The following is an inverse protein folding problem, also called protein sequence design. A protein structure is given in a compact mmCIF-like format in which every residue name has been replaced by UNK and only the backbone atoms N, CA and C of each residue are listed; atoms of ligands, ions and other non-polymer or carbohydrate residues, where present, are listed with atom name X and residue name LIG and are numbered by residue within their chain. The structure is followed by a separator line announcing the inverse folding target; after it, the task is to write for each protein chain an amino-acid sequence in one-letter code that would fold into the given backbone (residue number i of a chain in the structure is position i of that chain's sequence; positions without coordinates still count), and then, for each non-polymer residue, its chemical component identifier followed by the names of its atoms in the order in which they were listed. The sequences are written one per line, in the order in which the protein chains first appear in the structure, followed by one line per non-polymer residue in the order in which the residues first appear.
data_IF_773600067550
#
_entry.id   IF_773600067550
#
_cell.length_a   1.000
_cell.length_b   1.000
_cell.length_c   1.000
_cell.angle_alpha   90.00
_cell.angle_beta   90.00
_cell.angle_gamma   90.00
#
_symmetry.space_group_name_H-M   'P 1'
#
loop_
_entity.id
_entity.type
_entity.pdbx_description
1 polymer ?
#
# COMPACT_ATOMS: atom_id res chain seq x y z
N UNK A 1 11.26 -21.55 8.06
CA UNK A 1 11.41 -19.93 8.16
C UNK A 1 10.49 -19.53 9.25
N UNK A 2 10.80 -18.53 10.28
CA UNK A 2 9.70 -18.17 10.71
C UNK A 2 9.48 -16.95 10.03
N UNK A 3 8.71 -15.88 10.49
CA UNK A 3 8.35 -14.21 9.83
C UNK A 3 9.43 -13.83 10.64
N UNK A 4 9.60 -14.14 11.60
CA UNK A 4 11.27 -13.18 12.30
C UNK A 4 12.45 -13.31 11.73
N UNK A 5 13.01 -14.57 11.77
CA UNK A 5 13.37 -14.97 10.54
C UNK A 5 13.80 -14.59 9.56
N UNK A 6 12.71 -14.02 8.47
CA UNK A 6 12.72 -13.36 7.07
C UNK A 6 12.58 -12.52 7.56
N UNK A 7 12.60 -11.61 8.39
CA UNK A 7 12.46 -10.25 8.70
C UNK A 7 13.64 -9.68 9.27
N UNK A 8 14.29 -10.72 9.92
CA UNK A 8 15.61 -10.04 9.93
C UNK A 8 16.63 -10.24 8.66
N UNK A 9 16.33 -11.57 8.13
CA UNK A 9 17.58 -11.86 6.95
C UNK A 9 16.92 -10.87 5.54
N UNK A 10 15.64 -9.84 5.70
CA UNK A 10 15.51 -9.18 4.39
C UNK A 10 15.06 -7.68 4.98
N UNK A 11 15.81 -7.10 6.16
CA UNK A 11 14.62 -5.75 6.84
C UNK A 11 16.37 -4.70 6.25
N UNK A 12 17.29 -5.10 6.20
CA UNK A 12 18.07 -3.89 5.05
C UNK A 12 17.57 -3.63 3.02
N UNK A 13 17.94 -5.29 2.66
CA UNK A 13 17.11 -5.17 1.23
C UNK A 13 15.64 -4.27 0.93
N UNK A 14 14.85 -5.07 2.03
CA UNK A 14 13.79 -3.98 2.17
C UNK A 14 13.98 -2.52 2.30
N UNK A 15 14.43 -1.81 2.93
CA UNK A 15 14.31 -0.58 3.23
C UNK A 15 15.76 0.15 2.26
N UNK A 16 16.71 -0.71 1.58
CA UNK A 16 17.39 -0.28 0.41
C UNK A 16 16.60 -0.22 -0.91
N UNK A 17 15.77 -0.86 -0.92
CA UNK A 17 14.53 -0.72 -2.33
C UNK A 17 13.16 0.02 -2.14
N UNK A 18 13.54 0.88 -0.71
CA UNK A 18 12.58 1.56 -0.91
C UNK A 18 13.24 3.09 -0.92
N UNK A 19 14.66 3.44 -0.16
CA UNK A 19 15.50 4.39 -0.68
C UNK A 19 15.66 4.76 -1.68
N UNK A 20 15.83 3.68 -2.80
CA UNK A 20 15.75 3.81 -4.06
C UNK A 20 14.96 4.51 -5.01
N UNK A 21 13.38 4.92 -4.45
CA UNK A 21 12.39 5.37 -4.91
C UNK A 21 12.43 6.83 -4.81
N UNK A 22 13.16 7.65 -5.59
CA UNK A 22 13.84 8.67 -5.19
C UNK A 22 12.30 9.99 -5.72
N UNK A 23 10.96 9.38 -6.54
CA UNK A 23 10.48 10.50 -7.01
C UNK A 23 9.11 10.18 -5.75
N UNK A 24 9.23 9.40 -5.05
CA UNK A 24 7.97 8.72 -3.95
C UNK A 24 8.50 10.33 -3.14
N UNK A 25 9.50 10.54 -2.71
CA UNK A 25 9.78 11.29 -1.58
C UNK A 25 9.51 13.13 -1.82
N UNK A 26 9.90 13.00 -3.41
CA UNK A 26 9.20 14.07 -4.70
C UNK A 26 7.91 14.52 -4.81
N UNK A 27 7.39 13.57 -4.78
CA UNK A 27 5.79 13.29 -4.75
C UNK A 27 5.26 13.90 -3.25
N UNK A 28 5.78 13.13 -1.97
CA UNK A 28 5.48 13.68 -1.04
C UNK A 28 5.76 15.12 -0.30
N UNK A 29 6.69 15.67 -0.75
CA UNK A 29 7.29 17.23 -0.70
C UNK A 29 6.48 18.36 -1.59
N UNK A 30 5.89 17.04 -2.42
CA UNK A 30 4.70 18.32 -3.55
C UNK A 30 3.85 18.49 -2.87
N UNK A 31 3.11 16.92 -2.32
CA UNK A 31 1.42 17.28 -1.53
C UNK A 31 1.76 18.15 -0.44
N UNK A 32 2.93 18.50 0.28
CA UNK A 32 2.76 19.72 1.28
C UNK A 32 2.71 20.97 0.55
N UNK A 33 3.11 21.15 -0.32
CA UNK A 33 2.86 22.94 -1.06
C UNK A 33 1.32 23.03 -1.46
N UNK A 34 1.26 24.40 -1.63
CA UNK A 34 -0.41 24.55 -2.43
C UNK A 34 -0.35 24.06 -3.77
N UNK A 35 0.75 24.41 -4.37
CA UNK A 35 1.21 24.59 -5.98
C UNK A 35 1.39 23.07 -6.28
N UNK A 36 0.41 22.50 -6.81
CA UNK A 36 1.06 20.76 -7.12
C UNK A 36 1.08 20.57 -8.63
N UNK A 37 2.49 19.78 -8.94
CA UNK A 37 3.02 19.68 -10.35
C UNK A 37 2.11 18.54 -10.92
N UNK A 38 1.38 18.89 -12.15
CA UNK A 38 0.96 17.59 -12.56
C UNK A 38 1.34 16.82 -13.35
N UNK A 39 2.74 17.79 -13.56
CA UNK A 39 3.87 16.76 -14.79
C UNK A 39 4.63 15.24 -13.54
N UNK A 40 4.85 15.79 -12.63
CA UNK A 40 5.39 14.89 -11.60
C UNK A 40 4.75 13.66 -11.19
N UNK A 41 3.25 14.40 -11.13
CA UNK A 41 2.36 12.98 -10.27
C UNK A 41 1.98 12.10 -11.36
N UNK A 42 1.90 12.93 -13.00
CA UNK A 42 1.55 12.10 -14.64
C UNK A 42 3.32 11.46 -14.36
N UNK A 43 4.06 11.51 -14.52
CA UNK A 43 5.95 10.59 -14.23
C UNK A 43 5.51 9.72 -13.13
N UNK A 44 5.26 10.21 -12.29
CA UNK A 44 5.15 9.25 -11.04
C UNK A 44 3.93 8.01 -11.21
N UNK A 45 2.46 8.22 -11.48
CA UNK A 45 2.00 7.15 -12.34
C UNK A 45 2.43 6.64 -12.82
N UNK A 46 3.31 6.69 -14.06
CA UNK A 46 3.71 6.12 -15.09
C UNK A 46 5.11 5.33 -14.65
N UNK A 47 5.76 5.17 -14.01
CA UNK A 47 6.88 4.66 -13.38
C UNK A 47 6.06 3.69 -12.56
N UNK A 48 4.99 4.06 -11.61
CA UNK A 48 4.29 2.09 -10.76
C UNK A 48 3.57 1.54 -11.76
N UNK A 49 3.96 1.88 -13.44
CA UNK A 49 2.76 1.34 -14.20
C UNK A 49 1.22 1.28 -14.25
N UNK A 50 0.43 2.59 -13.16
CA UNK A 50 -0.47 2.94 -13.30
C UNK A 50 -1.38 3.03 -14.46
N UNK A 51 -0.94 3.89 -15.21
CA UNK A 51 -1.57 3.71 -17.01
C UNK A 51 -1.79 2.77 -17.67
N UNK A 52 -1.18 1.75 -17.53
CA UNK A 52 -0.96 0.68 -18.60
C UNK A 52 -3.05 0.42 -19.22
N UNK A 53 -2.87 0.22 -20.66
CA UNK A 53 -4.00 0.29 -20.89
C UNK A 53 -4.96 1.71 -20.95
N UNK A 54 -4.67 2.72 -20.53
CA UNK A 54 -5.47 4.07 -20.79
C UNK A 54 -4.77 4.88 -21.68
N UNK A 55 -5.31 5.81 -22.29
CA UNK A 55 -5.22 6.90 -23.49
C UNK A 55 -4.45 7.71 -22.57
N UNK A 56 -3.90 9.18 -23.77
CA UNK A 56 -3.40 10.01 -23.38
C UNK A 56 -4.06 11.24 -22.79
N UNK A 57 -5.47 11.03 -23.33
CA UNK A 57 -6.53 12.24 -22.54
C UNK A 57 -7.11 11.43 -21.14
N UNK A 58 -7.11 10.19 -21.22
CA UNK A 58 -7.65 9.54 -20.02
C UNK A 58 -6.44 9.66 -18.47
N UNK A 59 -5.45 9.51 -18.98
CA UNK A 59 -4.61 9.70 -18.04
C UNK A 59 -4.04 10.87 -17.75
N UNK A 60 -4.35 12.70 -18.33
CA UNK A 60 -4.40 13.86 -17.58
C UNK A 60 -5.71 14.01 -16.70
N UNK A 61 -6.63 13.53 -17.58
CA UNK A 61 -7.65 13.47 -16.12
C UNK A 61 -8.21 13.04 -15.43
N UNK A 62 -6.83 11.79 -15.05
CA UNK A 62 -7.20 10.81 -13.99
C UNK A 62 -5.78 11.89 -12.94
N UNK A 63 -4.71 12.42 -13.92
CA UNK A 63 -4.43 13.20 -12.87
C UNK A 63 -4.76 14.24 -11.84
N UNK A 64 -5.62 15.14 -13.01
CA UNK A 64 -6.26 16.33 -12.88
C UNK A 64 -7.94 16.05 -11.37
N UNK A 65 -7.94 15.00 -11.69
CA UNK A 65 -9.07 14.36 -10.56
C UNK A 65 -8.03 13.74 -9.30
N UNK A 66 -7.17 13.46 -9.49
CA UNK A 66 -6.51 12.88 -8.35
C UNK A 66 -5.91 14.25 -7.56
N UNK A 67 -5.47 15.41 -8.00
CA UNK A 67 -4.89 16.68 -7.46
C UNK A 67 -6.63 17.67 -7.17
N UNK A 68 -7.18 17.82 -7.77
CA UNK A 68 -8.69 18.22 -6.87
C UNK A 68 -9.07 17.10 -5.84
N UNK A 69 -9.47 15.93 -5.91
CA UNK A 69 -9.45 15.42 -5.14
C UNK A 69 -8.79 15.23 -3.40
N UNK A 70 -7.28 15.16 -3.68
CA UNK A 70 -6.45 14.70 -2.70
C UNK A 70 -6.51 16.20 -1.87
N UNK A 71 -6.84 17.71 -2.96
CA UNK A 71 -6.48 18.76 -1.99
C UNK A 71 -8.04 18.76 -1.21
N UNK A 72 -9.27 18.36 -1.39
CA UNK A 72 -10.37 17.98 -0.75
C UNK A 72 -10.54 17.11 0.44
N UNK A 73 -9.38 15.97 0.25
CA UNK A 73 -9.16 15.27 1.18
C UNK A 73 -8.36 15.29 2.67
N UNK A 74 -6.95 16.49 2.25
CA UNK A 74 -6.41 17.23 3.30
C UNK A 74 -6.64 18.30 3.69
N UNK A 75 -7.41 18.64 3.12
CA UNK A 75 -8.44 20.36 3.71
C UNK A 75 -9.34 19.53 5.18
N UNK A 76 -9.88 18.02 4.91
CA UNK A 76 -11.08 17.85 6.06
C UNK A 76 -10.77 17.26 7.31
N UNK A 77 -9.75 16.72 7.44
CA UNK A 77 -9.01 15.67 8.28
C UNK A 77 -7.96 16.22 9.03
N UNK A 78 -8.50 16.64 10.91
CA UNK A 78 -7.28 16.71 11.71
C UNK A 78 -7.06 15.11 12.25
N UNK A 79 -7.49 13.99 12.32
CA UNK A 79 -7.15 13.11 12.66
C UNK A 79 -7.70 11.89 11.23
N UNK A 80 -6.65 10.91 11.14
CA UNK A 80 -6.50 10.02 10.44
C UNK A 80 -6.77 8.34 10.49
N UNK A 81 -7.96 7.98 11.02
CA UNK A 81 -8.73 7.10 11.53
C UNK A 81 -9.32 6.11 10.30
N UNK A 82 -9.67 4.47 10.03
CA UNK A 82 -9.84 3.82 9.42
C UNK A 82 -11.38 4.81 8.57
N UNK A 83 -12.16 5.17 9.49
CA UNK A 83 -13.21 5.48 8.25
C UNK A 83 -12.99 6.64 7.57
N UNK A 84 -12.15 7.58 8.26
CA UNK A 84 -11.83 8.49 7.27
C UNK A 84 -10.61 7.76 6.03
N UNK A 85 -10.25 7.10 6.46
CA UNK A 85 -9.49 6.05 5.23
C UNK A 85 -10.19 5.63 4.05
N UNK A 86 -11.19 4.86 4.59
CA UNK A 86 -12.19 4.22 4.07
C UNK A 86 -13.15 5.37 2.62
N UNK A 87 -13.42 6.26 3.68
CA UNK A 87 -14.01 7.87 2.98
C UNK A 87 -13.05 8.52 1.85
N UNK A 88 -11.74 8.40 2.25
CA UNK A 88 -10.83 9.23 1.40
C UNK A 88 -10.51 7.81 0.24
N UNK A 89 -10.67 6.61 0.82
CA UNK A 89 -10.39 5.85 -0.63
C UNK A 89 -11.80 5.53 -1.89
N UNK A 90 -12.83 5.07 -1.36
CA UNK A 90 -14.16 5.28 -1.56
C UNK A 90 -14.34 6.64 -2.79
N UNK A 91 -13.72 8.09 -2.35
CA UNK A 91 -13.98 9.07 -3.25
C UNK A 91 -12.85 9.00 -4.33
N UNK A 92 -11.97 8.72 -3.71
CA UNK A 92 -10.80 8.81 -4.71
C UNK A 92 -10.85 7.71 -5.67
N UNK A 93 -11.43 6.41 -5.70
CA UNK A 93 -11.59 4.99 -6.33
C UNK A 93 -12.83 5.36 -7.61
N UNK A 94 -13.93 6.58 -6.76
CA UNK A 94 -14.80 7.11 -7.79
C UNK A 94 -14.55 7.53 -9.03
N UNK A 95 -13.63 9.01 -8.35
CA UNK A 95 -13.30 9.68 -8.95
C UNK A 95 -12.63 9.68 -10.18
N UNK A 96 -11.50 8.47 -10.36
CA UNK A 96 -10.83 7.39 -11.19
C UNK A 96 -12.27 6.70 -11.76
N UNK A 97 -12.95 5.99 -11.37
CA UNK A 97 -14.24 5.17 -11.67
C UNK A 97 -15.10 5.73 -13.03
N UNK A 98 -15.20 7.25 -13.02
CA UNK A 98 -15.82 7.83 -13.51
C UNK A 98 -14.97 8.54 -14.97
N UNK A 99 -13.51 8.96 -14.56
CA UNK A 99 -12.77 8.70 -15.63
C UNK A 99 -12.50 7.29 -16.66
N UNK A 100 -12.38 6.52 -16.08
CA UNK A 100 -12.19 4.93 -16.85
C UNK A 100 -12.69 3.67 -16.01
N UNK A 101 -13.76 3.22 -16.22
CA UNK A 101 -14.43 2.48 -15.63
C UNK A 101 -13.54 1.20 -15.55
N UNK A 102 -12.50 1.09 -14.43
CA UNK A 102 -12.09 -0.06 -14.08
C UNK A 102 -11.43 -0.22 -12.67
N UNK A 103 -10.72 -1.31 -11.87
CA UNK A 103 -10.62 -1.64 -10.30
C UNK A 103 -9.34 -0.55 -10.22
N UNK A 104 -9.81 0.42 -9.38
CA UNK A 104 -8.26 1.12 -9.34
C UNK A 104 -7.72 0.85 -7.90
N UNK A 105 -8.20 0.14 -7.12
CA UNK A 105 -7.54 -0.97 -5.71
C UNK A 105 -6.43 -0.33 -5.81
N UNK A 106 -5.16 -0.43 -6.41
CA UNK A 106 -3.62 -0.68 -6.29
C UNK A 106 -3.20 1.01 -6.35
N UNK A 107 -3.92 1.61 -7.02
CA UNK A 107 -3.66 3.26 -7.80
C UNK A 107 -4.45 4.15 -6.62
N UNK A 108 -5.19 4.18 -6.21
CA UNK A 108 -5.76 4.98 -5.08
C UNK A 108 -4.83 4.78 -4.13
N UNK A 109 -4.85 3.36 -3.46
CA UNK A 109 -4.14 3.09 -2.16
C UNK A 109 -2.55 3.73 -2.42
N UNK A 110 -1.78 3.45 -3.48
CA UNK A 110 -0.37 4.27 -3.60
C UNK A 110 -0.62 5.84 -3.59
N UNK A 111 -1.46 6.45 -4.03
CA UNK A 111 -1.55 7.91 -4.41
C UNK A 111 -1.88 8.56 -2.89
N UNK A 112 -2.58 7.75 -2.00
CA UNK A 112 -3.15 7.87 -0.73
C UNK A 112 -2.05 7.65 0.22
N UNK A 113 -1.32 6.55 -0.01
CA UNK A 113 -0.06 6.56 0.74
C UNK A 113 1.02 7.83 0.69
N UNK A 114 1.17 8.37 -0.34
CA UNK A 114 2.24 10.11 -0.80
C UNK A 114 1.69 10.86 0.78
N UNK A 115 0.44 11.26 0.30
CA UNK A 115 0.09 12.26 1.59
C UNK A 115 0.18 11.69 2.59
N UNK A 116 -0.86 10.34 3.25
CA UNK A 116 -0.65 9.51 4.34
C UNK A 116 0.33 8.60 5.07
N UNK A 117 1.87 9.03 4.58
CA UNK A 117 2.72 7.86 4.47
C UNK A 117 2.71 6.61 5.64
N UNK A 118 2.02 7.65 7.17
CA UNK A 118 2.15 6.56 8.20
C UNK A 118 0.60 5.78 8.64
N UNK A 119 -0.07 5.79 7.77
CA UNK A 119 -1.33 5.68 8.47
C UNK A 119 -1.97 5.05 7.39
N UNK A 120 -1.64 5.22 5.90
CA UNK A 120 -2.39 4.42 4.54
C UNK A 120 -1.09 3.19 4.17
N UNK A 121 -1.50 2.07 3.85
CA UNK A 121 -0.70 1.06 3.10
C UNK A 121 -1.05 0.82 2.21
N UNK A 122 0.05 0.86 1.09
CA UNK A 122 -0.30 0.37 -0.10
C UNK A 122 -0.22 -0.96 -0.64
N UNK A 123 -1.86 -0.92 -1.36
CA UNK A 123 -2.48 -2.35 -2.02
C UNK A 123 -1.14 -2.96 -3.08
N UNK A 124 -0.93 -4.03 -2.75
CA UNK A 124 -0.11 -5.19 -4.06
C UNK A 124 -1.00 -6.43 -4.11
N UNK A 125 -1.33 -7.08 -5.03
CA UNK A 125 -1.31 -8.46 -5.25
C UNK A 125 -0.53 -9.29 -4.43
N UNK A 126 0.98 -9.47 -4.36
CA UNK A 126 1.83 -10.12 -3.86
C UNK A 126 1.51 -9.76 -1.88
N UNK A 127 1.56 -8.79 -1.25
CA UNK A 127 1.00 -8.43 -0.25
C UNK A 127 0.00 -9.26 0.05
N UNK A 128 -1.49 -8.91 -0.54
CA UNK A 128 -2.47 -9.77 -0.78
C UNK A 128 -2.14 -11.32 -0.51
N UNK A 129 -1.43 -11.86 -0.96
CA UNK A 129 -1.22 -13.54 -1.31
C UNK A 129 -0.49 -13.22 -0.33
N UNK A 130 1.05 -12.93 0.21
CA UNK A 130 1.35 -13.39 1.64
C UNK A 130 0.31 -13.35 3.02
N UNK A 131 -0.66 -12.45 3.23
CA UNK A 131 -1.14 -11.87 3.50
C UNK A 131 -2.65 -13.19 4.32
N UNK A 132 -3.17 -13.58 3.02
CA UNK A 132 -4.26 -14.65 2.60
C UNK A 132 -3.15 -16.38 3.75
N UNK A 133 -1.81 -16.20 3.29
CA UNK A 133 -1.25 -17.35 3.57
C UNK A 133 -0.91 -17.04 4.89
N UNK A 134 -0.60 -15.78 5.81
CA UNK A 134 0.20 -15.73 7.26
C UNK A 134 -1.22 -16.00 7.74
N UNK A 135 -2.36 -15.55 6.93
CA UNK A 135 -4.00 -15.63 8.52
C UNK A 135 -3.90 -16.78 8.11
N UNK A 136 -3.59 -18.15 7.44
CA UNK A 136 -3.87 -19.13 8.11
C UNK A 136 -2.68 -20.03 9.25
N UNK A 137 -1.90 -19.39 9.31
CA UNK A 137 -0.75 -19.72 10.48
C UNK A 137 -0.35 -19.05 11.20
N UNK A 138 -0.78 -17.70 11.59
CA UNK A 138 -0.46 -16.43 12.57
C UNK A 138 -1.64 -16.29 13.38
N UNK A 139 -1.48 -16.51 14.36
CA UNK A 139 -2.24 -16.39 15.41
C UNK A 139 -3.32 -15.68 15.24
N UNK A 140 -2.35 -14.11 15.56
CA UNK A 140 -2.96 -13.05 16.10
C UNK A 140 -3.53 -12.15 14.56
N UNK A 141 -4.14 -12.92 13.14
CA UNK A 141 -4.59 -12.25 12.27
C UNK A 141 -5.79 -13.17 12.18
N UNK A 142 -6.11 -14.43 13.30
CA UNK A 142 -6.90 -15.74 12.87
C UNK A 142 -8.58 -14.61 13.13
N UNK A 143 -8.24 -13.81 13.75
CA UNK A 143 -9.27 -12.67 14.62
C UNK A 143 -10.11 -12.11 13.80
N UNK A 144 -9.21 -11.39 12.34
CA UNK A 144 -9.44 -10.59 11.43
C UNK A 144 -10.68 -11.15 10.26
N UNK A 145 -11.29 -11.04 9.89
CA UNK A 145 -12.44 -11.45 8.36
C UNK A 145 -10.89 -11.73 7.62
N UNK A 146 -11.44 -13.29 7.27
CA UNK A 146 -10.63 -13.98 6.08
C UNK A 146 -10.69 -13.25 4.84
N UNK A 147 -9.41 -12.89 4.54
CA UNK A 147 -9.04 -11.97 2.90
C UNK A 147 -9.29 -12.96 2.26
N UNK A 148 -9.70 -12.81 1.22
CA UNK A 148 -10.03 -12.63 0.07
C UNK A 148 -9.37 -12.43 -1.34
N UNK A 149 -9.61 -13.07 -2.72
CA UNK A 149 -8.96 -11.67 -3.78
C UNK A 149 -10.31 -10.82 -3.65
N UNK A 150 -9.22 -9.89 -3.88
CA UNK A 150 -9.73 -8.43 -3.99
C UNK A 150 -10.79 -8.45 -5.02
N UNK A 151 -12.28 -7.50 -4.38
CA UNK A 151 -13.58 -7.88 -5.21
C UNK A 151 -13.33 -7.10 -6.75
N UNK A 152 -13.66 -7.97 -7.70
CA UNK A 152 -14.03 -7.02 -9.13
C UNK A 152 -14.93 -5.76 -8.87
N UNK A 153 -14.47 -4.79 -9.84
CA UNK A 153 -14.94 -3.55 -9.40
C UNK A 153 -15.75 -3.72 -10.98
N UNK A 154 -17.31 -4.03 -11.30
CA UNK A 154 -17.71 -3.65 -12.91
C UNK A 154 -19.07 -2.85 -12.95
N UNK A 155 -19.16 -2.49 -11.73
CA UNK A 155 -19.78 -0.73 -11.62
C UNK A 155 -19.72 0.14 -9.73
N UNK A 156 -20.17 1.00 -10.09
CA UNK A 156 -19.79 1.81 -8.78
C UNK A 156 -20.33 1.40 -7.37
N UNK A 157 -21.32 0.33 -7.57
CA UNK A 157 -21.86 -0.11 -6.30
C UNK A 157 -20.83 -0.97 -5.80
N UNK A 158 -19.98 -1.47 -6.58
CA UNK A 158 -18.91 -2.30 -5.98
C UNK A 158 -17.23 -1.78 -5.53
N UNK A 159 -17.64 -0.28 -5.52
CA UNK A 159 -16.49 0.34 -4.96
C UNK A 159 -16.58 0.60 -3.37
N UNK A 160 -17.58 0.12 -3.08
CA UNK A 160 -17.61 0.24 -1.11
C UNK A 160 -17.38 -0.93 -1.19
N UNK A 161 -17.44 -2.21 -2.15
CA UNK A 161 -17.06 -3.29 -1.29
C UNK A 161 -15.65 -3.61 -1.53
N UNK A 162 -14.52 -2.84 -2.61
CA UNK A 162 -13.46 -2.36 -2.20
C UNK A 162 -12.99 -2.13 -1.47
N UNK A 163 -13.19 -0.53 -0.82
CA UNK A 163 -12.95 0.13 -0.06
C UNK A 163 -12.94 -0.56 1.62
N UNK A 164 -13.79 -1.88 1.99
CA UNK A 164 -14.35 -2.39 2.73
C UNK A 164 -13.27 -3.49 3.07
N UNK A 165 -12.86 -4.21 1.52
CA UNK A 165 -11.85 -5.32 1.88
C UNK A 165 -10.89 -4.54 1.92
N UNK A 166 -10.32 -3.53 1.23
CA UNK A 166 -8.94 -2.58 1.26
C UNK A 166 -8.63 -2.10 2.94
N UNK A 167 -9.83 -1.82 3.86
CA UNK A 167 -10.04 -1.54 5.53
C UNK A 167 -9.31 -3.00 6.23
N UNK A 168 -10.02 -3.85 5.84
CA UNK A 168 -9.40 -5.16 6.26
C UNK A 168 -7.74 -5.56 5.75
N UNK A 169 -8.01 -5.35 4.80
CA UNK A 169 -6.37 -5.46 4.18
C UNK A 169 -5.20 -4.77 5.21
N UNK A 170 -5.86 -3.58 4.91
CA UNK A 170 -4.98 -2.74 5.74
C UNK A 170 -4.71 -2.53 7.16
N UNK A 171 -5.77 -3.31 8.09
CA UNK A 171 -5.56 -3.91 9.41
C UNK A 171 -4.85 -4.85 9.70
N UNK A 172 -4.98 -6.24 8.71
CA UNK A 172 -3.95 -7.04 8.83
C UNK A 172 -2.15 -6.55 8.53
N UNK A 173 -1.97 -5.92 8.06
CA UNK A 173 -0.71 -5.09 7.62
C UNK A 173 -0.64 -4.57 8.88
N UNK A 174 -1.28 -3.64 9.55
CA UNK A 174 -0.95 -2.75 10.45
C UNK A 174 -0.63 -3.83 12.06
N UNK A 175 -1.14 -4.97 11.65
CA UNK A 175 -1.29 -5.73 13.41
C UNK A 175 -0.17 -6.92 12.75
N UNK A 176 0.57 -7.26 11.65
CA UNK A 176 1.65 -7.53 11.40
C UNK A 176 3.38 -6.34 11.88
N UNK A 177 2.66 -5.16 11.58
CA UNK A 177 3.57 -4.08 12.06
C UNK A 177 3.85 -3.90 13.37
N UNK A 178 2.59 -3.87 14.19
CA UNK A 178 2.78 -3.81 15.36
C UNK A 178 2.60 -5.02 16.33
N UNK A 179 3.04 -6.49 15.78
CA UNK A 179 3.58 -7.27 16.33
C UNK A 179 4.96 -7.49 16.45
N UNK A 180 5.56 -6.95 15.37
CA UNK A 180 7.04 -7.12 15.04
C UNK A 180 7.37 -6.04 15.13
N UNK A 181 7.24 -4.56 15.83
CA UNK A 181 7.54 -3.48 16.12
C UNK A 181 8.66 -3.37 16.83
N UNK A 182 8.97 -4.42 17.98
CA UNK A 182 9.92 -4.23 18.48
C UNK A 182 11.33 -4.90 18.06
N UNK A 183 11.25 -6.00 17.42
CA UNK A 183 11.77 -6.46 16.16
C UNK A 183 12.19 -4.86 15.11
N UNK A 184 11.75 -4.53 14.47
CA UNK A 184 11.81 -2.81 13.68
C UNK A 184 12.80 -2.32 13.98
N UNK A 185 12.23 -1.54 15.33
CA UNK A 185 13.60 -0.97 16.24
C UNK A 185 14.43 -1.55 16.53
N UNK A 186 14.70 -2.49 16.83
CA UNK A 186 15.99 -2.94 16.94
C UNK A 186 17.09 -3.78 15.62
N UNK A 187 16.48 -3.45 14.53
CA UNK A 187 16.90 -3.80 13.21
C UNK A 187 17.48 -2.13 12.71
N UNK A 188 16.34 -1.78 13.08
CA UNK A 188 16.56 -0.45 12.87
C UNK A 188 18.02 0.46 13.44
N UNK A 189 17.88 0.12 14.69
CA UNK A 189 19.35 0.15 15.55
C UNK A 189 20.90 -0.12 14.94
N UNK A 190 20.63 -1.36 15.00
CA UNK A 190 21.94 -2.74 14.22
C UNK A 190 22.17 -2.03 12.61
N UNK A 191 21.30 -1.95 12.32
CA UNK A 191 21.74 -1.34 10.55
C UNK A 191 21.89 0.24 10.46
N UNK A 192 21.77 0.68 11.23
CA UNK A 192 21.27 2.76 11.42
C UNK A 192 20.89 3.00 10.35
N UNK A 193 19.43 2.09 10.04
CA UNK A 193 18.61 2.89 9.13
C UNK A 193 17.70 3.65 9.25
N UNK A 194 17.77 4.74 8.36
CA UNK A 194 16.91 6.02 8.04
C UNK A 194 15.89 6.20 7.89
N UNK A 195 15.11 5.23 7.10
CA UNK A 195 14.10 5.56 6.09
C UNK A 195 12.61 5.24 7.01
N UNK A 196 12.17 6.06 7.09
CA UNK A 196 11.22 6.34 8.48
C UNK A 196 9.94 5.87 8.32
N UNK A 197 9.37 5.31 7.69
CA UNK A 197 7.85 4.76 7.75
C UNK A 197 7.85 3.15 7.22
N UNK A 198 7.84 2.60 8.73
CA UNK A 198 7.45 1.21 8.91
C UNK A 198 6.84 0.42 8.18
N UNK A 199 5.62 1.08 8.08
CA UNK A 199 4.41 0.25 6.99
C UNK A 199 4.97 -0.08 5.99
N UNK A 200 5.76 1.23 5.14
CA UNK A 200 6.05 0.69 3.86
C UNK A 200 7.23 0.00 3.77
N UNK A 201 8.03 -0.41 4.90
CA UNK A 201 9.12 -1.60 4.99
C UNK A 201 8.56 -2.93 5.24
N UNK A 202 7.21 -2.74 5.99
CA UNK A 202 6.79 -4.10 6.42
C UNK A 202 6.05 -4.65 4.93
N UNK A 203 5.18 -3.78 4.48
CA UNK A 203 4.67 -3.54 3.39
C UNK A 203 5.76 -4.51 1.89
N UNK A 204 7.07 -3.61 1.99
CA UNK A 204 8.12 -4.73 0.90
C UNK A 204 8.04 -6.04 1.57
N UNK A 205 8.64 -6.11 2.83
CA UNK A 205 8.93 -7.80 3.64
C UNK A 205 7.68 -8.49 2.83
N UNK A 206 6.53 -7.90 3.53
CA UNK A 206 5.43 -8.33 2.56
C UNK A 206 5.12 -9.25 0.78
N UNK A 207 5.51 -8.12 0.15
CA UNK A 207 5.84 -8.36 -1.20
C UNK A 207 6.84 -8.85 -1.34
N UNK A 208 8.19 -9.32 -0.94
CA UNK A 208 8.76 -10.13 -1.45
C UNK A 208 8.52 -11.59 -0.76
N UNK A 209 7.90 -11.37 0.23
CA UNK A 209 7.33 -12.73 0.77
C UNK A 209 6.27 -13.51 0.00
N UNK A 210 5.16 -12.72 -0.89
CA UNK A 210 4.19 -13.08 -1.51
C UNK A 210 4.81 -13.51 -3.04
N UNK A 211 5.87 -12.81 -3.48
CA UNK A 211 6.10 -12.54 -5.07
C UNK A 211 7.05 -14.24 -5.28
N UNK A 212 6.25 -14.44 -6.05
CA UNK A 212 6.90 -16.06 -6.51
C UNK A 212 8.12 -15.96 -7.28
N UNK A 213 8.11 -15.11 -7.68
CA UNK A 213 9.80 -14.36 -8.65
C UNK A 213 10.98 -14.77 -7.72
N UNK A 214 10.75 -14.58 -6.58
CA UNK A 214 11.94 -13.63 -4.94
C UNK A 214 12.12 -15.33 -4.76
N UNK A 215 13.46 -15.83 -4.62
CA UNK A 215 13.68 -17.00 -3.95
C UNK A 215 13.60 -17.65 -2.70
N UNK A 216 12.75 -15.94 -2.01
CA UNK A 216 11.64 -16.55 -0.73
C UNK A 216 10.13 -16.87 -0.81
N UNK A 217 10.55 -18.47 -1.38
CA UNK A 217 9.03 -18.38 -1.59
C UNK A 217 8.33 -18.74 -0.15
N UNK A 218 6.89 -18.54 -0.34
CA UNK A 218 6.36 -18.57 1.23
C UNK A 218 6.48 -20.39 1.33
N UNK A 219 6.31 -20.91 0.22
CA UNK A 219 7.02 -22.78 0.63
C UNK A 219 8.25 -22.89 1.53
N UNK A 220 8.78 -21.81 1.94
CA UNK A 220 10.58 -22.05 2.37
C UNK A 220 10.29 -21.47 3.72
N UNK A 221 8.99 -21.16 4.44
CA UNK A 221 8.26 -20.04 5.35
C UNK A 221 8.22 -21.04 6.14
N UNK A 222 6.81 -21.64 5.00
CA UNK A 222 5.96 -22.52 5.95
C UNK A 222 6.10 -24.21 6.05
N UNK A 223 7.13 -25.14 4.97
CA UNK A 223 7.67 -25.88 5.42
C UNK A 223 8.70 -26.61 6.61
N UNK A 224 8.92 -25.71 7.33
CA UNK A 224 9.43 -26.43 9.19
C UNK A 224 8.65 -25.50 10.08
N UNK A 225 7.80 -26.85 10.44
CA UNK A 225 7.20 -26.75 12.03
C UNK A 225 8.70 -26.65 12.67
N UNK A 226 8.22 -25.71 13.94
CA UNK A 226 9.41 -25.10 15.14
C UNK A 226 9.61 -26.85 15.78
#
# INVERSE_FOLDING_TARGET
MSLENFFDANYHVACTMQRGIHKDNEMKEMLSFSEKDSALVHSWMKDYGLFQGITSEDRKAIVDRYLSTIHVITEQHDTIDNNCIERMFTMMMTEFYNVVPRKWLSATSKLLWCSFPDNVVIYDAFVERAIMILQGITPYLADFPRIQTSPAVRNMNDIAKCAKFYINYQDMVKAILNEHQHQLDKLRIETSETYPHDIRIVDKLLWMLGNPNQAFTLNNVICKPA
#
